data_IF_893223195896
#
_entry.id   IF_893223195896
#
_cell.length_a   1.000
_cell.length_b   1.000
_cell.length_c   1.000
_cell.angle_alpha   90.00
_cell.angle_beta   90.00
_cell.angle_gamma   90.00
#
_symmetry.space_group_name_H-M   'P 1'
#
loop_
_entity.id
_entity.type
_entity.pdbx_description
1 polymer ?
#
# COMPACT_ATOMS: atom_id res chain seq x y z
N UNK A 1 24.46 12.93 10.97
CA UNK A 1 22.83 13.55 10.71
C UNK A 1 22.00 12.61 11.12
N UNK A 2 21.13 12.60 12.05
CA UNK A 2 20.36 12.02 12.73
C UNK A 2 18.72 12.19 12.30
N UNK A 3 18.80 11.89 10.69
CA UNK A 3 17.89 11.70 9.80
C UNK A 3 16.72 11.17 10.48
N UNK A 4 15.50 12.01 11.54
CA UNK A 4 14.06 11.69 12.22
C UNK A 4 13.56 10.92 10.68
N UNK A 5 13.54 9.46 11.19
CA UNK A 5 12.39 8.42 10.18
C UNK A 5 10.98 9.46 10.42
N UNK A 6 10.82 10.18 10.07
CA UNK A 6 9.51 10.81 10.03
C UNK A 6 8.18 11.06 8.54
N UNK A 7 9.55 9.92 7.56
CA UNK A 7 8.67 9.88 6.50
C UNK A 7 8.22 8.24 6.20
N UNK A 8 8.31 7.27 7.07
CA UNK A 8 7.88 6.05 7.19
C UNK A 8 6.87 5.68 8.03
N UNK A 9 6.06 5.13 7.75
CA UNK A 9 5.07 4.05 8.58
C UNK A 9 5.31 4.02 9.59
N UNK A 10 4.57 4.22 10.91
CA UNK A 10 4.84 3.59 12.16
C UNK A 10 4.08 2.27 11.72
N UNK A 11 4.64 1.42 12.92
CA UNK A 11 4.34 -0.03 13.06
C UNK A 11 2.84 -0.03 13.45
N UNK A 12 2.70 0.53 14.13
CA UNK A 12 1.01 0.96 14.78
C UNK A 12 0.22 1.21 13.55
N UNK A 13 0.55 2.15 13.07
CA UNK A 13 -0.01 3.29 11.90
C UNK A 13 -0.72 1.88 10.55
N UNK A 14 0.30 0.89 10.86
CA UNK A 14 0.78 0.06 9.45
C UNK A 14 -0.63 -1.48 9.51
N UNK A 15 -0.64 -1.51 11.13
CA UNK A 15 -1.62 -2.77 11.83
C UNK A 15 -2.87 -1.89 11.51
N UNK A 16 -3.10 -0.84 11.85
CA UNK A 16 -4.06 0.04 12.09
C UNK A 16 -4.91 -0.33 10.31
N UNK A 17 -4.04 0.34 9.40
CA UNK A 17 -4.45 0.05 8.13
C UNK A 17 -4.79 -1.19 7.36
N UNK A 18 -4.15 -2.00 7.87
CA UNK A 18 -3.78 -3.78 8.02
C UNK A 18 -5.34 -4.44 8.33
N UNK A 19 -5.68 -4.08 9.34
CA UNK A 19 -6.64 -4.44 10.32
C UNK A 19 -8.45 -3.99 9.65
N UNK A 20 -8.42 -2.76 8.63
CA UNK A 20 -9.45 -1.83 8.11
C UNK A 20 -9.77 -3.05 6.66
N UNK A 21 -8.52 -3.17 6.42
CA UNK A 21 -8.70 -3.79 4.71
C UNK A 21 -9.33 -5.23 4.87
N UNK A 22 -10.22 -5.62 3.49
CA UNK A 22 -10.80 -7.05 3.82
C UNK A 22 -9.48 -8.11 4.02
N UNK A 23 -9.95 -9.35 4.04
CA UNK A 23 -8.39 -10.19 4.59
C UNK A 23 -7.62 -10.24 3.32
N UNK A 24 -8.15 -10.75 2.23
CA UNK A 24 -7.54 -10.40 0.92
C UNK A 24 -6.36 -9.89 0.48
N UNK A 25 -6.95 -8.11 0.78
CA UNK A 25 -5.96 -7.63 0.12
C UNK A 25 -4.81 -7.50 1.52
N UNK A 26 -4.89 -8.03 2.50
CA UNK A 26 -4.08 -7.93 3.61
C UNK A 26 -2.99 -9.11 3.40
N UNK A 27 -3.36 -10.50 3.27
CA UNK A 27 -2.98 -11.25 2.51
C UNK A 27 -2.19 -11.10 1.74
N UNK A 28 -2.74 -10.77 0.42
CA UNK A 28 -1.52 -9.94 -0.63
C UNK A 28 -0.59 -8.75 -0.59
N UNK A 29 -0.86 -7.92 0.48
CA UNK A 29 0.20 -7.42 1.17
C UNK A 29 1.19 -8.00 1.97
N UNK A 30 1.26 -8.88 2.91
CA UNK A 30 1.90 -9.52 3.63
C UNK A 30 2.66 -10.50 2.73
N UNK A 31 1.55 -10.95 1.97
CA UNK A 31 2.81 -12.00 1.02
C UNK A 31 3.56 -11.60 0.13
N UNK A 32 3.14 -10.14 -0.08
CA UNK A 32 4.13 -9.26 -1.16
C UNK A 32 5.50 -8.67 -0.19
N UNK A 33 5.30 -8.40 1.20
CA UNK A 33 6.43 -8.32 1.63
C UNK A 33 7.31 -9.06 1.91
N UNK A 34 6.43 -10.68 2.04
CA UNK A 34 7.76 -11.23 1.91
C UNK A 34 8.11 -11.88 1.13
N UNK A 35 7.80 -11.33 0.14
CA UNK A 35 8.48 -12.09 -1.37
C UNK A 35 9.79 -11.09 -2.08
N UNK A 36 9.75 -9.75 -1.41
CA UNK A 36 9.98 -8.61 -1.69
C UNK A 36 10.98 -8.59 -0.90
N UNK A 37 11.19 -9.00 0.38
CA UNK A 37 11.96 -8.73 1.69
C UNK A 37 11.64 -7.92 2.49
N UNK A 38 10.60 -6.94 2.26
CA UNK A 38 10.58 -5.62 2.55
C UNK A 38 9.54 -5.55 3.91
N UNK A 39 9.95 -4.64 4.83
CA UNK A 39 8.91 -4.19 5.78
C UNK A 39 7.55 -4.31 5.75
N UNK A 40 6.55 -4.17 6.11
CA UNK A 40 4.97 -4.17 5.92
C UNK A 40 4.25 -2.85 5.74
N UNK A 41 5.52 -2.05 6.57
CA UNK A 41 5.17 -0.79 6.56
C UNK A 41 5.38 0.33 5.23
N UNK A 42 7.09 -0.13 4.47
CA UNK A 42 7.23 0.45 3.43
C UNK A 42 6.44 -0.52 2.19
N UNK A 43 5.87 -1.68 2.31
CA UNK A 43 4.56 -2.28 1.11
C UNK A 43 3.69 -1.31 1.30
N UNK A 44 2.96 -0.93 2.36
CA UNK A 44 1.79 -0.15 2.41
C UNK A 44 2.10 1.39 1.80
N UNK A 45 3.15 1.98 1.69
CA UNK A 45 3.85 3.18 1.29
C UNK A 45 4.03 3.29 0.01
N UNK A 46 4.38 2.13 -0.33
CA UNK A 46 5.02 1.91 -1.98
C UNK A 46 3.48 1.48 -2.34
N UNK A 47 2.48 1.16 -2.27
CA UNK A 47 1.47 0.75 -2.85
C UNK A 47 0.59 1.60 -3.25
N UNK A 48 0.30 3.07 -1.62
CA UNK A 48 -0.11 4.02 -1.67
C UNK A 48 0.79 5.14 -2.61
N UNK A 49 2.09 5.04 -2.25
CA UNK A 49 2.77 5.97 -2.97
C UNK A 49 2.36 5.63 -4.87
N UNK A 50 2.29 4.55 -5.37
CA UNK A 50 1.85 4.20 -6.68
C UNK A 50 0.94 4.44 -7.09
N UNK A 51 -0.08 4.64 -6.04
CA UNK A 51 -1.33 4.80 -6.41
C UNK A 51 -1.22 6.29 -7.06
N UNK A 52 -0.97 7.13 -6.43
CA UNK A 52 -0.75 8.39 -5.88
C UNK A 52 -0.13 9.00 -7.19
N UNK A 53 0.58 8.13 -7.96
CA UNK A 53 1.32 8.34 -9.05
C UNK A 53 0.11 8.77 -10.31
N UNK A 54 0.60 9.70 -10.77
CA UNK A 54 -0.17 10.18 -11.72
C UNK A 54 0.01 9.60 -13.27
N UNK A 55 1.22 8.90 -13.25
CA UNK A 55 1.73 7.56 -14.33
C UNK A 55 1.16 6.84 -14.03
N UNK A 56 0.54 6.26 -13.01
CA UNK A 56 0.85 4.90 -12.83
C UNK A 56 -1.20 4.42 -13.27
N UNK A 57 -1.13 3.36 -13.74
CA UNK A 57 -2.54 2.89 -14.70
C UNK A 57 -3.81 2.75 -13.14
N UNK A 58 -4.57 3.88 -13.22
CA UNK A 58 -5.53 4.06 -12.54
C UNK A 58 -6.88 3.31 -12.94
N UNK A 59 -7.84 3.54 -11.70
CA UNK A 59 -9.19 3.28 -11.88
C UNK A 59 -9.72 3.91 -13.25
N UNK A 60 -9.48 5.08 -13.44
CA UNK A 60 -9.91 6.00 -14.44
C UNK A 60 -9.89 4.98 -16.03
N UNK A 61 -8.86 4.72 -15.59
CA UNK A 61 -7.83 4.02 -17.08
C UNK A 61 -8.52 2.44 -17.43
N UNK A 62 -9.35 2.23 -15.98
CA UNK A 62 -9.64 0.80 -16.27
C UNK A 62 -11.49 0.65 -16.81
N UNK A 63 -11.77 2.45 -16.65
CA UNK A 63 -13.77 2.22 -16.87
C UNK A 63 -14.66 1.24 -16.03
N UNK A 64 -13.98 1.28 -14.87
CA UNK A 64 -14.94 0.15 -13.97
C UNK A 64 -16.35 0.77 -13.74
N UNK A 65 -17.33 0.84 -14.97
CA UNK A 65 -18.29 1.47 -14.62
C UNK A 65 -19.20 1.65 -15.96
N UNK A 66 -18.80 1.72 -17.24
CA UNK A 66 -19.04 1.96 -18.87
C UNK A 66 -20.12 0.26 -18.94
N UNK A 67 -21.01 0.68 -18.37
CA UNK A 67 -22.13 -0.88 -18.65
C UNK A 67 -23.33 -0.64 -17.37
N UNK A 68 -23.86 0.42 -17.33
CA UNK A 68 -25.33 0.89 -16.85
C UNK A 68 -25.55 2.39 -17.70
#
# INVERSE_FOLDING_TARGET
MQTTNLEQLSTADAQTILACLPERIRIALVARAADIEYPIEAVLEMAIASFLDAEALGFADCQPGRGQ
#
